data_IF_961727137826
#
_entry.id   IF_961727137826
#
_cell.length_a   1.000
_cell.length_b   1.000
_cell.length_c   1.000
_cell.angle_alpha   90.00
_cell.angle_beta   90.00
_cell.angle_gamma   90.00
#
_symmetry.space_group_name_H-M   'P 1'
#
loop_
_entity.id
_entity.type
_entity.pdbx_description
1 polymer ?
#
# COMPACT_ATOMS: atom_id res chain seq x y z
N UNK A 1 28.30 7.01 -2.90
CA UNK A 1 27.95 7.05 -1.69
C UNK A 1 26.93 6.25 -1.49
N UNK A 2 28.10 5.72 -0.24
CA UNK A 2 27.40 4.73 0.66
C UNK A 2 26.01 5.18 1.23
N UNK A 3 24.63 4.85 1.12
CA UNK A 3 23.54 4.95 1.74
C UNK A 3 23.30 4.42 2.60
N UNK A 4 22.74 4.34 4.16
CA UNK A 4 21.88 3.05 4.83
C UNK A 4 20.82 4.05 4.58
N UNK A 5 19.47 3.27 5.34
CA UNK A 5 18.20 3.76 5.06
C UNK A 5 17.18 2.62 5.54
N UNK A 6 16.03 3.13 5.95
CA UNK A 6 15.23 2.24 7.09
C UNK A 6 13.95 2.63 6.07
N UNK A 7 12.54 2.36 6.84
CA UNK A 7 11.34 2.27 6.40
C UNK A 7 10.37 2.43 7.70
N UNK A 8 9.68 3.59 7.75
CA UNK A 8 8.32 3.85 8.48
C UNK A 8 7.84 2.68 8.64
N UNK A 9 7.14 2.42 10.33
CA UNK A 9 6.12 1.73 10.66
C UNK A 9 4.84 1.99 9.98
N UNK A 10 3.35 1.37 10.56
CA UNK A 10 2.13 2.03 10.13
C UNK A 10 1.95 3.59 10.96
N UNK A 11 2.63 4.15 11.59
CA UNK A 11 2.46 4.88 12.83
C UNK A 11 3.42 6.14 12.02
N UNK A 12 4.16 6.11 11.16
CA UNK A 12 4.97 7.25 10.83
C UNK A 12 6.30 6.72 11.23
N UNK A 13 6.77 5.98 12.52
CA UNK A 13 7.63 5.79 13.40
C UNK A 13 9.25 5.46 12.74
N UNK A 14 9.85 6.01 12.58
CA UNK A 14 11.14 4.89 12.47
C UNK A 14 11.97 5.54 12.99
N UNK A 15 13.41 4.40 12.85
CA UNK A 15 15.04 4.14 13.54
C UNK A 15 15.56 4.53 13.00
N UNK A 16 16.75 5.27 12.73
CA UNK A 16 18.08 4.96 12.21
C UNK A 16 19.31 5.49 12.98
N UNK A 17 19.94 4.63 12.65
CA UNK A 17 21.64 4.46 13.78
C UNK A 17 22.47 4.38 12.52
N UNK A 18 23.33 5.23 12.62
CA UNK A 18 24.62 5.23 11.82
C UNK A 18 25.88 5.23 12.80
N UNK A 19 26.84 4.73 12.72
CA UNK A 19 28.10 4.23 13.33
C UNK A 19 28.71 5.43 12.64
N UNK A 20 28.59 5.81 11.12
CA UNK A 20 29.40 6.67 9.98
C UNK A 20 29.08 7.91 10.33
N UNK A 21 29.62 9.25 9.66
CA UNK A 21 29.04 10.84 9.99
C UNK A 21 28.43 10.40 8.62
N UNK A 22 27.15 11.33 8.85
CA UNK A 22 26.08 11.55 8.02
C UNK A 22 26.25 12.97 7.86
N UNK A 23 26.31 13.43 6.22
CA UNK A 23 26.21 14.29 5.24
C UNK A 23 24.84 14.82 5.13
N UNK A 24 24.13 14.52 5.15
CA UNK A 24 22.46 14.44 5.11
C UNK A 24 21.26 13.39 5.70
N UNK A 25 19.91 13.53 5.71
CA UNK A 25 18.89 12.44 5.85
C UNK A 25 18.03 12.76 4.76
N UNK A 26 17.83 12.16 3.97
CA UNK A 26 16.51 12.70 2.97
C UNK A 26 15.41 11.02 3.36
N UNK A 27 14.53 11.81 3.30
CA UNK A 27 12.74 11.35 3.77
C UNK A 27 12.49 11.46 2.38
N UNK A 28 11.50 10.37 1.99
CA UNK A 28 10.98 10.36 0.88
C UNK A 28 9.71 9.21 0.50
N UNK A 29 7.87 10.34 0.60
CA UNK A 29 7.42 8.91 0.55
C UNK A 29 6.30 9.17 -1.14
N UNK A 30 5.86 7.80 -1.41
CA UNK A 30 4.94 8.12 -2.47
C UNK A 30 4.21 9.08 -2.72
N UNK A 31 4.05 10.02 -3.89
CA UNK A 31 2.86 11.09 -3.76
C UNK A 31 3.53 12.43 -3.10
N UNK A 32 4.91 12.35 -2.32
CA UNK A 32 5.06 13.81 -1.86
C UNK A 32 6.59 13.86 -2.36
N UNK A 33 6.67 15.21 -2.44
CA UNK A 33 8.42 15.93 -2.28
C UNK A 33 9.15 15.38 -1.59
N UNK A 34 10.88 14.76 -1.82
CA UNK A 34 11.36 14.14 -1.16
C UNK A 34 11.75 15.49 -0.10
N UNK A 35 12.30 15.21 1.33
CA UNK A 35 12.69 16.49 2.33
C UNK A 35 14.49 16.08 2.62
N UNK A 36 14.76 16.71 2.51
CA UNK A 36 16.15 16.71 3.19
C UNK A 36 16.59 17.47 4.32
N UNK A 37 17.16 17.11 4.83
CA UNK A 37 17.56 17.68 6.70
C UNK A 37 19.41 17.55 6.58
N UNK A 38 19.74 18.46 6.27
CA UNK A 38 21.42 19.03 6.51
C UNK A 38 21.75 18.27 8.03
N UNK A 39 23.16 18.07 7.65
CA UNK A 39 24.16 17.84 8.74
C UNK A 39 23.98 18.33 9.77
N UNK A 40 23.76 19.83 10.14
CA UNK A 40 23.45 21.15 11.05
C UNK A 40 22.20 20.30 11.48
N UNK A 41 21.72 20.44 11.36
CA UNK A 41 19.88 20.60 11.55
C UNK A 41 19.71 18.86 12.38
N UNK A 42 21.19 18.01 12.36
CA UNK A 42 20.95 16.64 12.96
C UNK A 42 21.22 16.47 14.30
N UNK A 43 20.65 16.33 15.31
CA UNK A 43 20.73 15.98 16.86
C UNK A 43 20.90 14.66 17.28
N UNK A 44 21.96 13.89 17.84
CA UNK A 44 22.15 12.61 17.73
C UNK A 44 21.16 12.63 19.37
N UNK A 45 20.33 11.63 19.08
CA UNK A 45 18.81 11.46 20.06
C UNK A 45 17.95 12.03 20.06
N UNK A 46 18.12 13.41 18.92
CA UNK A 46 16.61 13.98 18.71
C UNK A 46 15.54 13.13 17.82
N UNK A 47 14.41 13.34 18.92
CA UNK A 47 13.10 12.96 18.14
C UNK A 47 12.26 14.00 16.76
N UNK A 48 13.17 14.07 15.65
CA UNK A 48 12.57 14.65 14.43
C UNK A 48 11.08 14.42 14.12
N UNK A 49 10.05 15.42 14.10
CA UNK A 49 9.10 15.19 13.56
C UNK A 49 9.05 15.92 11.89
N UNK A 50 8.80 15.27 11.03
CA UNK A 50 9.00 15.22 9.43
C UNK A 50 7.98 15.03 8.52
N UNK A 51 7.26 16.49 8.60
CA UNK A 51 6.46 16.69 7.40
C UNK A 51 6.74 17.08 5.88
N UNK A 52 6.10 16.27 5.37
CA UNK A 52 6.49 15.92 3.71
C UNK A 52 5.45 16.61 2.92
N UNK A 53 6.04 17.48 1.79
CA UNK A 53 4.57 18.55 0.73
C UNK A 53 4.35 17.29 -0.21
N UNK A 54 2.74 17.39 0.14
CA UNK A 54 2.19 16.54 -1.08
C UNK A 54 2.60 17.21 -2.43
N UNK A 55 2.55 16.00 -3.66
CA UNK A 55 2.64 16.69 -4.91
C UNK A 55 1.31 16.76 -5.20
N UNK A 56 1.51 17.60 -5.70
CA UNK A 56 0.13 18.18 -6.68
C UNK A 56 -0.18 16.69 -7.46
N UNK A 57 -0.96 16.06 -7.78
CA UNK A 57 -1.19 15.23 -8.95
C UNK A 57 -1.24 15.58 -9.74
N UNK A 58 0.11 16.23 -10.50
CA UNK A 58 0.38 16.08 -11.85
C UNK A 58 0.57 15.05 -12.65
N UNK A 59 -0.74 14.52 -13.28
CA UNK A 59 -1.04 13.48 -14.31
C UNK A 59 0.11 14.08 -15.27
N UNK A 60 1.28 14.17 -14.61
CA UNK A 60 2.43 14.24 -15.72
C UNK A 60 1.85 12.64 -16.52
N UNK A 61 1.81 13.01 -17.75
CA UNK A 61 1.90 11.62 -18.13
C UNK A 61 3.26 10.80 -17.96
N UNK A 62 2.93 9.21 -17.18
CA UNK A 62 4.13 8.71 -16.96
C UNK A 62 4.93 9.02 -18.49
N UNK A 63 6.20 9.57 -18.62
CA UNK A 63 6.95 9.61 -19.31
C UNK A 63 7.78 7.99 -19.82
N UNK A 64 7.15 6.70 -20.74
CA UNK A 64 7.60 6.00 -20.26
C UNK A 64 8.75 6.77 -21.28
N UNK A 65 10.09 6.30 -20.76
CA UNK A 65 11.40 6.77 -21.76
C UNK A 65 11.14 5.42 -22.80
N UNK A 66 11.65 5.66 -24.05
CA UNK A 66 12.10 4.51 -24.63
C UNK A 66 13.36 3.22 -23.97
N UNK A 67 13.35 2.19 -23.81
CA UNK A 67 13.75 1.19 -22.75
C UNK A 67 12.77 0.13 -21.95
N UNK A 68 13.82 -0.41 -21.15
CA UNK A 68 12.83 -1.76 -20.71
C UNK A 68 13.45 -1.02 -19.22
N UNK A 69 11.12 -1.05 -18.68
CA UNK A 69 11.07 -0.86 -17.32
C UNK A 69 12.07 -1.33 -16.54
N UNK A 70 12.42 -0.31 -15.35
CA UNK A 70 13.77 -1.39 -14.48
C UNK A 70 12.82 -2.06 -13.42
N UNK A 71 11.97 -2.09 -13.10
CA UNK A 71 10.65 -2.39 -11.93
C UNK A 71 10.02 -3.84 -12.76
N UNK A 72 10.20 -3.48 -13.95
CA UNK A 72 9.81 -5.22 -15.11
C UNK A 72 10.06 -6.46 -14.73
N UNK A 73 11.97 -6.13 -14.32
CA UNK A 73 12.90 -6.94 -13.95
C UNK A 73 12.46 -7.70 -12.33
N UNK A 74 12.60 -6.83 -11.21
CA UNK A 74 11.93 -7.07 -10.24
C UNK A 74 10.69 -7.68 -10.11
N UNK A 75 9.73 -7.26 -10.49
CA UNK A 75 8.03 -7.74 -10.78
C UNK A 75 8.31 -9.06 -11.24
N UNK A 76 9.21 -9.17 -12.50
CA UNK A 76 8.79 -11.16 -12.96
C UNK A 76 9.71 -11.91 -11.53
N UNK A 77 11.03 -11.49 -11.59
CA UNK A 77 11.95 -11.92 -10.65
C UNK A 77 11.18 -12.62 -9.10
N UNK A 78 10.33 -11.44 -8.70
CA UNK A 78 9.10 -11.76 -7.82
C UNK A 78 8.27 -13.01 -7.67
N UNK A 79 7.86 -12.69 -9.06
CA UNK A 79 6.29 -13.90 -9.48
C UNK A 79 7.25 -15.12 -9.49
N UNK A 80 8.37 -15.33 -10.34
CA UNK A 80 9.26 -16.64 -9.87
C UNK A 80 9.35 -17.07 -8.95
N UNK A 81 9.93 -16.16 -7.82
CA UNK A 81 9.98 -16.59 -6.41
C UNK A 81 8.36 -17.00 -5.70
N UNK A 82 7.85 -16.32 -5.78
CA UNK A 82 5.94 -16.87 -5.18
C UNK A 82 6.25 -17.78 -4.58
N UNK A 83 7.07 -19.16 -4.96
CA UNK A 83 6.40 -20.61 -4.33
C UNK A 83 7.21 -20.61 -3.51
N UNK A 84 8.52 -19.89 -3.57
CA UNK A 84 9.63 -20.09 -2.53
C UNK A 84 9.17 -19.58 -1.13
N UNK A 85 8.59 -18.15 -1.53
CA UNK A 85 8.50 -17.11 -0.75
C UNK A 85 7.29 -17.06 0.15
N UNK A 86 6.24 -18.10 -0.39
CA UNK A 86 4.70 -17.93 -0.10
C UNK A 86 5.12 -19.18 1.42
N UNK A 87 4.73 -18.31 2.73
CA UNK A 87 4.66 -19.33 3.86
C UNK A 87 3.99 -19.86 3.77
N UNK A 88 3.15 -20.29 3.40
CA UNK A 88 1.82 -20.93 3.47
C UNK A 88 1.89 -22.09 2.91
N UNK A 89 3.08 -22.70 2.09
CA UNK A 89 3.87 -23.72 1.64
C UNK A 89 5.24 -23.97 2.11
N UNK A 90 5.49 -23.14 2.69
CA UNK A 90 6.94 -24.17 4.09
C UNK A 90 6.64 -24.33 4.77
N UNK A 91 6.19 -23.61 6.65
CA UNK A 91 6.40 -23.80 7.68
C UNK A 91 5.13 -23.21 8.26
N UNK A 92 5.44 -23.73 9.31
CA UNK A 92 4.19 -23.40 10.13
C UNK A 92 4.50 -21.85 10.64
N UNK A 93 3.43 -20.95 10.80
CA UNK A 93 3.93 -19.43 11.33
C UNK A 93 2.74 -19.20 12.26
N UNK A 94 2.73 -17.98 12.98
CA UNK A 94 1.86 -17.44 13.98
C UNK A 94 2.46 -15.95 13.92
N UNK A 95 1.35 -14.93 13.25
CA UNK A 95 1.44 -13.68 13.45
C UNK A 95 0.67 -12.62 14.32
N UNK A 96 0.31 -11.33 15.17
CA UNK A 96 -0.37 -10.67 15.01
C UNK A 96 -0.40 -9.59 14.04
N UNK A 97 -1.79 -9.26 13.30
CA UNK A 97 -1.93 -8.25 12.06
C UNK A 97 -2.51 -7.30 12.99
N UNK A 98 -2.61 -5.80 12.67
CA UNK A 98 -3.13 -5.01 12.50
C UNK A 98 -4.04 -4.54 11.48
N UNK A 99 -4.87 -3.93 11.03
CA UNK A 99 -5.61 -3.69 9.48
C UNK A 99 -6.33 -2.23 10.20
N UNK A 100 -6.24 -1.53 9.29
CA UNK A 100 -7.05 -0.70 9.40
C UNK A 100 -7.85 -0.02 7.56
N UNK A 101 -9.17 0.06 8.05
CA UNK A 101 -10.00 -0.03 6.83
C UNK A 101 -10.68 1.56 6.75
N UNK A 102 -10.49 2.59 5.72
CA UNK A 102 -11.58 3.50 5.62
C UNK A 102 -12.24 3.46 4.50
N UNK A 103 -13.65 3.70 4.71
CA UNK A 103 -14.71 3.65 3.20
C UNK A 103 -15.02 5.19 3.15
N UNK A 104 -14.98 5.50 2.04
CA UNK A 104 -15.18 6.88 1.31
C UNK A 104 -15.75 6.35 0.17
N UNK A 105 -16.91 7.38 -0.10
CA UNK A 105 -18.53 7.60 -1.21
C UNK A 105 -17.44 8.50 -2.41
N UNK A 106 -17.35 7.95 -3.51
CA UNK A 106 -17.52 8.47 -4.97
C UNK A 106 -18.39 8.74 -5.78
N UNK A 107 -18.56 10.26 -5.50
CA UNK A 107 -19.59 11.26 -5.48
C UNK A 107 -19.92 10.71 -6.94
N UNK A 108 -18.98 10.62 -8.30
CA UNK A 108 -18.77 10.84 -9.62
C UNK A 108 -20.05 8.79 -9.80
N UNK A 109 -19.37 8.51 -9.24
CA UNK A 109 -20.22 7.08 -9.24
C UNK A 109 -21.67 6.96 -8.50
N UNK A 110 -22.01 7.52 -7.92
CA UNK A 110 -23.40 7.99 -7.48
C UNK A 110 -24.30 8.63 -8.48
N UNK A 111 -23.92 10.06 -9.18
CA UNK A 111 -24.79 10.77 -10.21
C UNK A 111 -24.72 10.06 -11.42
N UNK A 112 -23.57 9.35 -11.70
CA UNK A 112 -23.91 8.63 -12.73
C UNK A 112 -25.16 7.19 -12.83
N UNK A 113 -24.92 7.18 -11.59
CA UNK A 113 -26.02 6.00 -11.53
C UNK A 113 -27.82 6.30 -11.26
N UNK A 114 -27.79 8.02 -11.01
CA UNK A 114 -28.90 8.69 -10.17
C UNK A 114 -30.16 9.22 -11.54
N UNK A 115 -31.21 8.71 -11.74
CA UNK A 115 -32.15 9.33 -13.07
C UNK A 115 -32.10 10.76 -13.10
N UNK A 116 -32.05 11.42 -14.41
CA UNK A 116 -31.88 12.71 -14.61
C UNK A 116 -32.89 13.89 -14.59
N UNK A 117 -33.48 13.70 -13.18
CA UNK A 117 -34.22 14.51 -12.43
C UNK A 117 -33.56 15.56 -10.89
N UNK A 118 -32.55 15.63 -11.12
CA UNK A 118 -31.46 15.95 -10.31
C UNK A 118 -30.75 16.70 -10.82
N UNK A 119 -30.57 17.19 -11.95
CA UNK A 119 -29.67 17.62 -12.32
C UNK A 119 -29.57 19.54 -12.43
N UNK A 120 -30.67 20.67 -11.87
CA UNK A 120 -30.61 21.67 -11.95
C UNK A 120 -30.85 22.33 -10.92
N UNK A 121 -30.46 22.12 -9.57
CA UNK A 121 -30.50 23.23 -8.28
C UNK A 121 -29.50 22.79 -7.37
N UNK A 122 -28.35 22.29 -7.49
CA UNK A 122 -27.44 21.39 -6.23
C UNK A 122 -25.78 22.04 -7.05
N UNK A 123 -25.36 22.94 -7.71
CA UNK A 123 -23.96 22.87 -7.63
C UNK A 123 -22.94 23.26 -6.33
N UNK A 124 -23.61 24.42 -5.33
CA UNK A 124 -23.05 24.47 -4.83
C UNK A 124 -23.02 23.67 -3.16
N UNK A 125 -24.03 22.91 -3.17
CA UNK A 125 -24.24 21.75 -2.16
C UNK A 125 -24.06 20.34 -2.65
N UNK A 126 -23.77 20.37 -4.10
CA UNK A 126 -22.84 19.30 -4.62
C UNK A 126 -21.07 19.29 -4.12
N UNK A 127 -20.74 20.75 -4.34
CA UNK A 127 -19.55 20.79 -4.20
C UNK A 127 -18.79 20.86 -2.82
N UNK A 128 -19.78 21.44 -1.74
CA UNK A 128 -19.65 21.18 -0.45
C UNK A 128 -19.75 19.79 0.03
N UNK A 129 -20.72 18.58 -0.68
CA UNK A 129 -21.35 17.43 -0.40
C UNK A 129 -19.59 16.68 -0.81
N UNK A 130 -19.32 16.92 -1.87
CA UNK A 130 -17.84 16.59 -2.33
C UNK A 130 -16.57 17.23 -1.32
N UNK A 131 -16.09 18.12 -1.30
CA UNK A 131 -15.49 18.89 -0.28
C UNK A 131 -15.77 17.90 0.71
N UNK A 132 -17.08 17.58 1.64
CA UNK A 132 -17.20 16.86 2.71
C UNK A 132 -16.82 15.69 2.87
N UNK A 133 -17.04 14.98 1.51
CA UNK A 133 -17.00 13.26 1.62
C UNK A 133 -15.20 13.22 0.86
N UNK A 134 -14.91 13.96 0.19
CA UNK A 134 -13.74 14.31 0.29
C UNK A 134 -12.23 14.09 1.34
N UNK A 135 -13.19 15.10 2.18
CA UNK A 135 -12.46 14.94 3.81
C UNK A 135 -12.36 14.32 4.29
N UNK A 136 -13.97 13.57 4.25
CA UNK A 136 -14.53 12.41 5.55
C UNK A 136 -14.48 11.15 5.12
N UNK A 137 -14.32 10.17 5.91
CA UNK A 137 -14.19 8.64 5.81
C UNK A 137 -15.78 8.45 6.40
N UNK A 138 -16.67 7.73 5.07
CA UNK A 138 -18.06 7.90 5.97
C UNK A 138 -17.96 6.78 7.42
N UNK A 139 -16.89 5.29 7.10
CA UNK A 139 -16.94 4.68 8.18
C UNK A 139 -15.39 4.01 8.10
N UNK A 140 -14.52 4.29 9.56
CA UNK A 140 -13.35 3.63 9.52
C UNK A 140 -13.68 2.65 10.76
N UNK A 141 -12.81 1.32 10.69
CA UNK A 141 -12.77 0.12 10.80
C UNK A 141 -11.13 -0.17 11.25
N UNK A 142 -11.16 -0.58 12.50
CA UNK A 142 -9.35 -0.94 13.15
C UNK A 142 -9.93 -2.50 13.67
N UNK A 143 -8.97 -3.26 13.34
CA UNK A 143 -9.05 -4.88 13.46
C UNK A 143 -7.56 -5.51 14.52
N UNK A 144 -7.36 -5.97 15.16
CA UNK A 144 -6.34 -6.91 15.83
C UNK A 144 -6.73 -8.24 15.32
N UNK A 145 -5.98 -8.99 14.83
CA UNK A 145 -6.19 -10.19 14.74
C UNK A 145 -5.05 -11.30 14.96
N UNK A 146 -4.89 -12.15 15.42
CA UNK A 146 -3.93 -13.55 15.47
C UNK A 146 -4.39 -14.36 14.76
N UNK A 147 -3.26 -14.66 14.12
CA UNK A 147 -3.29 -15.80 12.85
C UNK A 147 -2.22 -16.75 13.11
N UNK A 148 -2.96 -17.93 13.21
CA UNK A 148 -1.85 -19.37 12.94
C UNK A 148 -1.99 -20.40 11.80
N UNK A 149 -1.18 -20.69 11.42
CA UNK A 149 -1.17 -21.44 9.85
C UNK A 149 0.09 -23.14 10.29
N UNK A 150 -0.67 -23.98 10.14
CA UNK A 150 0.15 -25.35 10.02
C UNK A 150 -0.21 -25.54 8.59
N UNK A 151 0.65 -25.82 7.91
CA UNK A 151 0.63 -26.74 6.86
C UNK A 151 0.02 -28.27 7.00
N UNK A 152 -0.99 -28.23 5.98
CA UNK A 152 -1.21 -28.01 4.58
C UNK A 152 -2.39 -26.95 4.44
N UNK A 153 -3.16 -26.81 5.09
CA UNK A 153 -4.29 -26.24 5.19
C UNK A 153 -4.98 -25.70 6.55
N UNK A 154 -4.31 -25.93 7.60
CA UNK A 154 -4.85 -25.69 8.59
C UNK A 154 -4.57 -23.75 9.15
N UNK A 155 -5.35 -23.50 8.53
CA UNK A 155 -5.65 -21.48 9.14
C UNK A 155 -6.45 -21.59 10.35
N UNK A 156 -6.21 -20.49 11.03
CA UNK A 156 -7.09 -20.33 12.25
C UNK A 156 -6.44 -18.90 12.61
N UNK A 157 -7.49 -17.97 12.34
CA UNK A 157 -7.58 -16.41 12.77
C UNK A 157 -8.38 -15.89 13.31
N UNK A 158 -7.73 -15.12 14.47
CA UNK A 158 -9.48 -14.77 15.53
C UNK A 158 -8.80 -13.73 15.93
N UNK A 159 -10.02 -12.57 15.42
CA UNK A 159 -9.92 -11.61 15.96
C UNK A 159 -10.12 -10.95 17.49
N UNK A 160 -8.81 -10.30 18.00
CA UNK A 160 -8.97 -10.40 19.51
C UNK A 160 -8.90 -8.82 19.66
N UNK A 161 -9.39 -7.81 18.90
CA UNK A 161 -9.69 -6.59 19.03
C UNK A 161 -10.20 -5.86 17.55
N UNK A 162 -11.29 -4.90 17.76
CA UNK A 162 -12.02 -4.32 17.28
C UNK A 162 -12.53 -2.58 17.44
N UNK A 163 -12.48 -1.77 16.58
CA UNK A 163 -13.09 -1.08 16.66
C UNK A 163 -13.14 -0.04 15.55
N UNK A 164 -14.30 0.62 15.69
CA UNK A 164 -15.58 1.01 14.60
C UNK A 164 -15.92 2.41 14.92
N UNK A 165 -16.34 3.14 13.49
CA UNK A 165 -16.16 4.82 13.78
C UNK A 165 -16.69 4.63 12.63
N UNK A 166 -18.13 5.75 12.87
CA UNK A 166 -18.95 5.83 11.47
C UNK A 166 -20.34 5.76 11.83
N UNK A 167 -21.21 5.81 10.64
CA UNK A 167 -21.96 5.44 10.27
C UNK A 167 -22.09 4.11 11.38
N UNK A 168 -23.72 3.51 12.13
CA UNK A 168 -23.35 2.57 12.89
C UNK A 168 -24.72 1.59 12.57
N UNK A 169 -24.59 1.01 11.04
CA UNK A 169 -25.07 0.63 10.28
C UNK A 169 -24.46 -1.04 10.73
N UNK A 170 -25.84 -2.29 11.89
CA UNK A 170 -25.20 -3.42 11.82
C UNK A 170 -24.21 -4.41 10.40
N UNK A 171 -25.02 -4.29 9.35
CA UNK A 171 -24.82 -4.78 8.43
C UNK A 171 -22.99 -4.60 8.03
N UNK A 172 -22.33 -3.28 8.70
CA UNK A 172 -21.04 -3.33 8.30
C UNK A 172 -20.26 -4.20 9.19
N UNK A 173 -20.59 -4.21 10.10
CA UNK A 173 -20.06 -5.10 10.97
C UNK A 173 -19.86 -6.97 10.41
N UNK A 174 -20.92 -6.82 9.90
CA UNK A 174 -20.78 -8.82 9.02
C UNK A 174 -19.75 -8.31 8.35
N UNK A 175 -19.32 -7.39 7.68
CA UNK A 175 -18.29 -6.67 6.60
C UNK A 175 -16.95 -7.13 7.30
N UNK A 176 -16.95 -7.03 8.38
CA UNK A 176 -15.57 -7.06 9.55
C UNK A 176 -15.38 -8.27 9.29
N UNK A 177 -16.08 -9.33 9.61
CA UNK A 177 -15.72 -10.74 9.71
C UNK A 177 -15.82 -11.76 8.87
N UNK A 178 -15.87 -10.98 7.27
CA UNK A 178 -15.61 -11.48 6.15
C UNK A 178 -13.69 -10.86 5.94
N UNK A 179 -13.34 -10.14 6.87
CA UNK A 179 -11.95 -9.82 6.55
C UNK A 179 -11.07 -10.94 6.82
N UNK A 180 -10.54 -11.86 5.69
CA UNK A 180 -9.61 -12.89 6.32
C UNK A 180 -8.55 -12.32 5.89
N UNK A 181 -7.58 -12.88 6.41
CA UNK A 181 -5.77 -12.37 6.15
C UNK A 181 -5.28 -12.82 4.51
N UNK A 182 -5.27 -12.15 3.81
CA UNK A 182 -4.85 -12.48 2.17
C UNK A 182 -3.52 -13.07 2.14
N UNK A 183 -3.54 -14.32 1.32
CA UNK A 183 -2.21 -14.93 1.14
C UNK A 183 -1.79 -13.43 -0.03
N UNK A 184 -0.60 -12.46 0.29
CA UNK A 184 0.09 -12.02 -1.08
C UNK A 184 0.72 -12.59 -2.04
N UNK A 185 0.94 -14.14 -1.64
CA UNK A 185 0.89 -14.71 -2.78
C UNK A 185 0.50 -16.13 -3.70
N UNK A 186 -1.26 -16.03 -3.55
CA UNK A 186 -1.86 -16.47 -4.31
C UNK A 186 -1.83 -15.29 -5.97
N UNK A 187 -2.50 -16.11 -6.69
CA UNK A 187 -2.91 -15.73 -8.12
C UNK A 187 -3.84 -14.09 -8.02
N UNK A 188 -4.78 -14.57 -7.09
CA UNK A 188 -5.85 -13.60 -6.81
C UNK A 188 -5.49 -12.76 -5.91
N UNK A 189 -6.17 -11.77 -5.63
CA UNK A 189 -5.93 -11.28 -4.10
C UNK A 189 -8.05 -11.25 -3.54
N UNK A 190 -8.22 -12.03 -2.59
CA UNK A 190 -9.78 -11.90 -2.67
C UNK A 190 -9.85 -10.91 -1.60
N UNK A 191 -10.51 -9.90 -1.85
CA UNK A 191 -11.33 -8.57 -1.03
C UNK A 191 -12.67 -8.81 -0.83
N UNK A 192 -13.23 -9.30 -0.22
CA UNK A 192 -14.49 -9.41 0.12
C UNK A 192 -14.99 -10.86 -0.61
N UNK A 193 -15.88 -10.92 -1.44
CA UNK A 193 -16.22 -11.70 -2.30
C UNK A 193 -15.94 -11.34 -4.06
N UNK A 194 -14.85 -10.25 -4.07
CA UNK A 194 -14.14 -9.96 -4.87
C UNK A 194 -12.78 -10.13 -5.48
N UNK A 195 -12.26 -10.57 -6.61
CA UNK A 195 -10.98 -11.61 -6.95
C UNK A 195 -9.99 -10.25 -7.67
N UNK A 196 -8.97 -9.86 -7.15
CA UNK A 196 -8.25 -8.72 -7.52
C UNK A 196 -7.01 -9.75 -8.36
N UNK A 197 -6.55 -9.19 -9.33
CA UNK A 197 -5.54 -9.64 -10.03
C UNK A 197 -4.02 -9.61 -8.92
N UNK A 198 -3.03 -10.04 -8.49
CA UNK A 198 -2.41 -9.74 -7.94
C UNK A 198 -1.26 -9.14 -9.14
N UNK A 199 -0.74 -8.14 -8.33
CA UNK A 199 0.32 -7.20 -9.22
C UNK A 199 1.70 -8.16 -9.27
N UNK A 200 2.34 -9.12 -8.20
CA UNK A 200 3.03 -10.16 -9.00
C UNK A 200 2.92 -11.67 -9.47
N UNK A 201 1.38 -11.10 -9.85
CA UNK A 201 1.29 -12.83 -10.76
C UNK A 201 2.02 -12.96 -11.86
N UNK A 202 2.18 -14.02 -12.57
CA UNK A 202 2.50 -14.40 -13.35
C UNK A 202 2.04 -13.43 -14.90
N UNK A 203 2.60 -12.92 -15.43
CA UNK A 203 2.26 -11.92 -16.42
C UNK A 203 1.69 -10.16 -16.44
N UNK A 204 1.81 -10.09 -15.25
CA UNK A 204 0.78 -8.79 -14.18
C UNK A 204 1.77 -8.02 -15.26
N UNK A 205 2.82 -7.75 -15.48
CA UNK A 205 3.71 -6.65 -16.30
C UNK A 205 3.01 -6.17 -17.29
N UNK A 206 1.94 -7.10 -18.27
CA UNK A 206 0.76 -6.70 -19.55
C UNK A 206 -0.23 -6.13 -18.87
N UNK A 207 -0.50 -5.76 -17.74
CA UNK A 207 -2.20 -5.78 -17.26
C UNK A 207 -1.61 -4.63 -16.08
N UNK A 208 -0.53 -3.93 -15.20
CA UNK A 208 -0.10 -3.01 -14.48
C UNK A 208 0.77 -2.56 -14.83
N UNK A 209 0.94 -1.01 -15.04
CA UNK A 209 1.57 -0.36 -15.19
C UNK A 209 3.34 -0.41 -13.98
N UNK A 210 3.82 -0.27 -13.78
CA UNK A 210 4.96 -0.54 -12.53
C UNK A 210 5.78 0.99 -12.85
N UNK A 211 6.26 1.52 -11.56
CA UNK A 211 7.09 2.91 -11.30
C UNK A 211 8.16 2.23 -10.52
N UNK A 212 9.55 2.25 -10.24
CA UNK A 212 10.27 1.95 -9.59
C UNK A 212 10.60 3.11 -8.63
N UNK A 213 9.70 4.21 -7.86
CA UNK A 213 9.54 5.21 -6.93
C UNK A 213 11.25 5.38 -5.69
N UNK A 214 11.76 4.00 -5.67
CA UNK A 214 13.46 4.31 -5.04
C UNK A 214 13.86 3.27 -4.64
N UNK A 215 14.83 3.27 -4.24
CA UNK A 215 15.77 2.34 -3.58
C UNK A 215 16.69 2.55 -2.48
N UNK A 216 16.29 1.56 -0.93
CA UNK A 216 16.65 2.11 0.15
C UNK A 216 17.78 0.92 0.20
N UNK A 217 18.72 1.31 0.78
CA UNK A 217 20.08 0.20 0.94
C UNK A 217 19.61 -0.46 2.39
N UNK A 218 19.52 -1.37 3.19
CA UNK A 218 18.99 -1.59 4.25
C UNK A 218 20.42 -2.26 4.92
N UNK A 219 20.66 -2.32 6.50
CA UNK A 219 21.56 -2.14 7.40
C UNK A 219 22.01 -3.79 6.89
N UNK A 220 21.12 -4.62 6.40
CA UNK A 220 21.33 -6.42 6.69
C UNK A 220 22.19 -6.50 5.02
N UNK A 221 22.82 -5.79 4.09
CA UNK A 221 23.67 -5.50 2.97
C UNK A 221 22.51 -6.04 1.94
N UNK A 222 21.13 -5.42 2.02
CA UNK A 222 20.32 -5.76 1.41
C UNK A 222 19.50 -4.39 0.66
N UNK A 223 18.91 -4.67 -0.61
CA UNK A 223 18.06 -3.56 -1.37
C UNK A 223 16.67 -3.84 -1.09
N UNK A 224 16.24 -2.36 -0.58
CA UNK A 224 14.65 -2.73 -0.39
C UNK A 224 14.23 -1.63 -2.11
N UNK A 225 13.61 -2.25 -3.26
CA UNK A 225 13.23 -1.68 -4.10
C UNK A 225 11.45 -1.43 -3.82
N UNK A 226 10.98 0.31 -3.89
CA UNK A 226 10.02 0.77 -3.58
C UNK A 226 9.30 1.04 -5.07
N UNK A 227 7.87 0.67 -5.25
CA UNK A 227 7.30 0.35 -6.27
C UNK A 227 6.16 0.76 -6.45
N UNK A 228 5.28 1.66 -6.87
CA UNK A 228 4.18 1.83 -7.51
C UNK A 228 3.68 0.97 -8.61
N UNK A 229 2.26 1.14 -8.29
CA UNK A 229 1.77 0.22 -9.51
C UNK A 229 -0.06 0.37 -9.64
N UNK A 230 -0.48 0.72 -10.54
CA UNK A 230 -1.74 0.71 -11.19
C UNK A 230 -2.35 0.20 -12.17
N UNK A 231 -3.24 -0.30 -12.60
CA UNK A 231 -3.97 -1.00 -13.87
C UNK A 231 -3.71 0.12 -15.00
N UNK A 232 -3.07 -0.44 -15.75
CA UNK A 232 -2.76 -0.12 -17.47
C UNK A 232 -4.24 0.71 -17.87
N UNK A 233 -4.21 2.05 -18.85
CA UNK A 233 -5.06 2.37 -18.97
C UNK A 233 -6.09 1.70 -20.30
N UNK A 234 -7.31 1.47 -19.85
CA UNK A 234 -7.85 0.43 -20.94
C UNK A 234 -7.57 -0.49 -20.99
N UNK A 235 -7.17 -1.28 -20.04
CA UNK A 235 -7.15 -2.55 -19.30
C UNK A 235 -8.83 -2.90 -18.55
N UNK A 236 -9.71 -4.04 -19.13
CA UNK A 236 -10.62 -4.36 -18.75
C UNK A 236 -10.18 -5.36 -17.91
N UNK A 237 -10.25 -5.50 -15.93
CA UNK A 237 -9.66 -6.33 -15.25
C UNK A 237 -10.01 -5.70 -14.22
N UNK A 238 -10.57 -6.54 -12.83
CA UNK A 238 -10.42 -6.27 -11.41
C UNK A 238 -9.15 -6.01 -11.08
N UNK A 239 -8.29 -4.79 -11.06
CA UNK A 239 -6.83 -4.52 -10.08
C UNK A 239 -7.13 -4.28 -9.02
N UNK A 240 -5.72 -3.56 -8.90
CA UNK A 240 -5.18 -3.16 -7.35
C UNK A 240 -4.53 -1.82 -7.95
N UNK A 241 -4.83 -0.96 -6.84
CA UNK A 241 -3.52 0.10 -7.17
C UNK A 241 -2.86 0.56 -5.60
N UNK A 242 -1.21 0.39 -5.80
CA UNK A 242 -0.85 0.97 -4.55
C UNK A 242 0.46 0.52 -4.43
N UNK A 243 1.30 0.17 -3.41
CA UNK A 243 3.47 0.46 -3.07
C UNK A 243 3.61 -0.81 -2.60
N UNK A 244 4.50 -1.66 -3.78
CA UNK A 244 4.81 -2.55 -3.00
C UNK A 244 6.60 -2.53 -2.52
N UNK A 245 6.79 -2.92 -1.17
CA UNK A 245 8.19 -2.73 -1.06
C UNK A 245 8.70 -4.83 -1.22
N UNK A 246 9.82 -4.57 -1.72
CA UNK A 246 10.49 -5.86 -2.48
C UNK A 246 12.09 -6.17 -2.11
N UNK A 247 12.35 -6.84 -1.54
CA UNK A 247 13.67 -6.75 -1.16
C UNK A 247 14.68 -7.60 -2.01
N UNK A 248 15.80 -7.26 -2.52
CA UNK A 248 16.65 -7.67 -3.28
C UNK A 248 17.06 -9.38 -3.16
N UNK A 249 17.00 -9.62 -1.65
CA UNK A 249 17.58 -10.87 -1.55
C UNK A 249 15.94 -11.95 -1.48
N UNK A 250 15.87 -12.66 -2.48
CA UNK A 250 15.09 -13.30 -2.74
C UNK A 250 13.68 -13.00 -3.15
N UNK A 251 13.92 -11.24 -3.28
CA UNK A 251 12.25 -10.77 -4.35
C UNK A 251 11.39 -11.04 -3.65
N UNK A 252 11.69 -10.97 -2.08
CA UNK A 252 10.30 -11.38 -1.28
C UNK A 252 9.07 -10.09 -0.98
N UNK A 253 8.39 -10.18 -0.77
CA UNK A 253 7.41 -8.95 -0.60
C UNK A 253 7.97 -8.32 1.07
N UNK A 254 8.17 -6.93 1.93
CA UNK A 254 8.38 -7.00 3.00
C UNK A 254 7.45 -5.70 3.57
N UNK A 255 6.57 -6.26 4.33
CA UNK A 255 5.90 -5.08 5.04
C UNK A 255 6.64 -4.87 6.31
#
# INVERSE_FOLDING_TARGET
ASGQGTVSNIDGAFSISSSQYIDFLKFSYVGYHPRFIAKEDIQPGETLLIELDRKAYDIAEVRILPGINPAHRIIRLASDNRKLNNPEKQRSFSYTSYSKMYFTMDIDSMFQAGTDSLKSEMDSSRQDLEEFLEKQHLFLMEFVSERKFKPPDKNKEVVTASRVSGFRDPSFTLLASQIQSTSFYDELIMIWDKKYLNPISKGSTKKYLFILEDTVFTEQMDSLFVISYRPLKGRNFDGLKGVLHINSRGYAIQN
#
